data_IF_046777866209
#
_entry.id   IF_046777866209
#
_cell.length_a   1.000
_cell.length_b   1.000
_cell.length_c   1.000
_cell.angle_alpha   90.00
_cell.angle_beta   90.00
_cell.angle_gamma   90.00
#
_symmetry.space_group_name_H-M   'P 1'
#
loop_
_entity.id
_entity.type
_entity.pdbx_description
1 polymer ?
#
# COMPACT_ATOMS: atom_id res chain seq x y z
N UNK A 1 -2.05 -3.32 -2.19
CA UNK A 1 -0.82 -2.65 -3.19
C UNK A 1 -0.84 -1.22 -3.45
N UNK A 2 -1.63 -0.35 -3.34
CA UNK A 2 -1.53 0.78 -3.02
C UNK A 2 -0.59 1.30 -2.29
N UNK A 3 -0.52 1.10 -0.95
CA UNK A 3 0.36 1.02 -0.13
C UNK A 3 1.74 0.72 -0.04
N UNK A 4 2.03 0.01 -1.05
CA UNK A 4 3.23 -0.85 -1.60
C UNK A 4 3.75 0.34 -2.52
N UNK A 5 3.33 0.56 -3.65
CA UNK A 5 3.84 1.92 -4.76
C UNK A 5 4.03 3.39 -4.32
N UNK A 6 2.73 3.70 -3.22
CA UNK A 6 2.82 4.93 -2.78
C UNK A 6 4.05 5.18 -1.45
N UNK A 7 4.80 3.94 -1.33
CA UNK A 7 6.18 4.04 -0.37
C UNK A 7 5.17 4.75 0.88
N UNK A 8 4.27 3.58 1.77
CA UNK A 8 3.16 3.70 2.74
C UNK A 8 3.03 5.32 3.38
N UNK A 9 2.97 6.10 1.95
CA UNK A 9 1.53 7.32 2.01
C UNK A 9 0.42 6.99 3.44
N UNK A 10 0.81 8.25 3.84
CA UNK A 10 -1.06 7.96 4.80
C UNK A 10 -2.07 8.20 3.69
N UNK A 11 -3.06 6.91 4.07
CA UNK A 11 -3.82 6.85 2.93
C UNK A 11 -4.97 8.03 3.80
N UNK A 12 -5.18 9.29 2.31
CA UNK A 12 -6.36 10.01 2.55
C UNK A 12 -5.56 11.11 3.80
N UNK A 13 -4.88 11.93 3.71
CA UNK A 13 -4.58 12.68 4.57
C UNK A 13 -5.47 13.79 5.22
N UNK A 14 -6.01 14.18 6.25
CA UNK A 14 -7.29 14.67 6.63
C UNK A 14 -8.54 14.25 6.03
N UNK A 15 -8.83 13.79 5.48
CA UNK A 15 -10.34 13.15 4.52
C UNK A 15 -10.89 12.21 6.00
N UNK A 16 -11.96 12.54 6.28
CA UNK A 16 -12.98 11.59 7.07
C UNK A 16 -13.47 10.42 6.67
N UNK A 17 -13.51 9.28 7.12
CA UNK A 17 -14.18 7.86 6.41
C UNK A 17 -15.36 8.48 5.61
N UNK A 18 -16.16 9.02 6.22
CA UNK A 18 -17.84 9.40 5.54
C UNK A 18 -17.16 10.44 4.38
N UNK A 19 -16.38 11.29 4.04
CA UNK A 19 -16.29 11.80 2.62
C UNK A 19 -15.47 11.11 1.84
N UNK A 20 -14.69 9.63 2.42
CA UNK A 20 -14.07 8.92 1.38
C UNK A 20 -15.00 7.74 0.79
N UNK A 21 -15.81 7.82 1.53
CA UNK A 21 -17.43 6.45 0.93
C UNK A 21 -17.99 7.18 0.14
N UNK A 22 -18.30 8.73 0.54
CA UNK A 22 -18.68 9.47 -0.64
C UNK A 22 -18.22 9.68 -2.13
N UNK A 23 -16.57 9.72 -1.94
CA UNK A 23 -15.74 10.55 -3.10
C UNK A 23 -15.30 9.01 -4.06
N UNK A 24 -14.75 8.31 -3.12
CA UNK A 24 -14.93 6.52 -4.03
C UNK A 24 -16.50 6.14 -4.77
N UNK A 25 -17.57 6.64 -4.40
CA UNK A 25 -18.50 6.32 -5.09
C UNK A 25 -18.80 7.06 -6.64
N UNK A 26 -18.40 8.07 -6.83
CA UNK A 26 -18.05 8.92 -7.62
C UNK A 26 -16.87 8.96 -8.62
N UNK A 27 -15.89 8.57 -8.63
CA UNK A 27 -14.67 8.66 -9.74
C UNK A 27 -13.81 8.04 -9.25
N UNK A 28 -13.07 7.46 -8.43
CA UNK A 28 -12.17 6.44 -7.89
C UNK A 28 -11.01 7.37 -7.97
N UNK A 29 -10.96 8.65 -8.41
CA UNK A 29 -9.67 9.24 -8.80
C UNK A 29 -8.64 9.47 -7.47
N UNK A 30 -8.89 9.43 -6.97
CA UNK A 30 -8.11 9.70 -5.23
C UNK A 30 -7.07 8.68 -5.23
N UNK A 31 -6.77 7.80 -6.16
CA UNK A 31 -5.66 6.86 -5.95
C UNK A 31 -4.65 7.27 -6.84
N UNK A 32 -5.14 7.86 -7.80
CA UNK A 32 -4.04 7.99 -9.03
C UNK A 32 -2.96 8.73 -8.72
N UNK A 33 -2.94 9.08 -7.40
CA UNK A 33 -1.92 11.02 -7.10
C UNK A 33 -0.67 9.87 -6.69
N UNK A 34 -0.29 8.86 -7.76
CA UNK A 34 1.37 8.36 -7.20
C UNK A 34 1.86 7.56 -8.77
N UNK A 35 3.43 8.57 -9.04
CA UNK A 35 3.96 7.47 -10.22
C UNK A 35 4.04 6.24 -10.38
N UNK A 36 2.82 5.56 -10.29
CA UNK A 36 2.44 4.24 -10.33
C UNK A 36 2.21 4.19 -11.91
N UNK A 37 3.17 2.86 -12.07
CA UNK A 37 3.18 2.43 -13.62
C UNK A 37 1.84 2.37 -13.92
N UNK A 38 1.06 2.59 -15.58
CA UNK A 38 0.29 2.56 -15.93
C UNK A 38 -0.51 1.22 -15.96
N UNK A 39 0.39 0.47 -16.19
CA UNK A 39 -0.27 -1.09 -16.09
C UNK A 39 -0.74 -2.05 -14.36
N UNK A 40 0.12 -1.76 -13.62
CA UNK A 40 -0.20 -1.59 -11.91
C UNK A 40 -1.31 -0.93 -11.51
N UNK A 41 -1.57 0.24 -11.99
CA UNK A 41 -2.94 1.05 -11.43
C UNK A 41 -3.91 0.18 -12.28
N UNK A 42 -4.00 -0.11 -13.64
CA UNK A 42 -5.13 -1.05 -13.73
C UNK A 42 -4.85 -2.46 -13.82
N UNK A 43 -4.47 -2.76 -12.85
CA UNK A 43 -4.86 -4.11 -12.05
C UNK A 43 -5.46 -3.74 -10.67
N UNK A 44 -4.24 -2.83 -10.29
CA UNK A 44 -5.42 -2.25 -8.95
C UNK A 44 -6.93 -1.44 -9.32
N UNK A 45 -7.03 -0.90 -10.15
CA UNK A 45 -8.52 -0.83 -10.61
C UNK A 45 -9.18 -2.12 -10.67
N UNK A 46 -9.16 -2.94 -11.14
CA UNK A 46 -9.86 -4.66 -11.08
C UNK A 46 -10.39 -4.47 -9.84
N UNK A 47 -9.16 -4.55 -9.09
CA UNK A 47 -9.53 -5.04 -7.76
C UNK A 47 -10.59 -4.28 -6.93
N UNK A 48 -10.78 -3.15 -7.58
CA UNK A 48 -11.71 -1.87 -6.71
C UNK A 48 -12.58 -1.92 -7.86
N UNK A 49 -13.34 -2.75 -8.08
CA UNK A 49 -13.91 -2.90 -9.37
C UNK A 49 -15.68 -2.56 -8.44
N UNK A 50 -16.70 -1.57 -9.02
CA UNK A 50 -18.14 -1.58 -7.63
C UNK A 50 -18.72 -2.83 -8.01
N UNK A 51 -18.80 -3.70 -8.86
CA UNK A 51 -19.25 -5.04 -9.02
C UNK A 51 -18.51 -5.85 -8.24
N UNK A 52 -18.76 -6.69 -7.46
CA UNK A 52 -17.63 -7.69 -6.57
C UNK A 52 -17.35 -8.67 -7.41
N UNK A 53 -18.53 -9.55 -8.27
CA UNK A 53 -17.98 -10.42 -9.61
C UNK A 53 -17.04 -10.41 -10.34
N UNK A 54 -17.37 -8.93 -11.16
CA UNK A 54 -16.34 -8.66 -12.20
C UNK A 54 -14.85 -8.21 -11.53
N UNK A 55 -14.30 -8.38 -9.78
CA UNK A 55 -13.24 -8.61 -8.86
C UNK A 55 -12.30 -9.50 -9.61
N UNK A 56 -11.05 -9.42 -10.33
CA UNK A 56 -10.36 -10.75 -10.00
C UNK A 56 -10.12 -11.92 -9.61
N UNK A 57 -10.16 -12.93 -9.37
CA UNK A 57 -9.57 -14.22 -8.32
C UNK A 57 -8.28 -14.21 -8.26
N UNK A 58 -7.83 -14.49 -6.93
CA UNK A 58 -6.37 -14.03 -6.34
C UNK A 58 -5.88 -15.44 -7.42
N UNK A 59 -5.81 -16.12 -8.51
CA UNK A 59 -5.06 -17.20 -9.34
C UNK A 59 -4.84 -16.16 -10.49
N UNK A 60 -5.76 -15.41 -11.45
CA UNK A 60 -5.85 -13.93 -11.62
C UNK A 60 -4.64 -12.71 -11.78
N UNK A 61 -5.17 -12.60 -10.61
CA UNK A 61 -4.29 -11.58 -9.90
C UNK A 61 -2.77 -11.80 -10.12
N UNK A 62 -2.46 -13.31 -9.11
CA UNK A 62 -1.02 -13.39 -9.32
C UNK A 62 -0.44 -13.77 -10.59
N UNK A 63 -1.26 -13.76 -11.82
CA UNK A 63 -0.76 -14.26 -12.70
C UNK A 63 -0.72 -12.93 -13.68
N UNK A 64 -1.23 -11.79 -13.27
CA UNK A 64 -1.55 -10.38 -13.79
C UNK A 64 -0.06 -9.79 -13.29
N UNK A 65 0.35 -10.31 -11.87
CA UNK A 65 1.27 -9.31 -11.00
C UNK A 65 2.98 -9.88 -11.53
N UNK A 66 2.60 -11.44 -12.02
CA UNK A 66 3.68 -12.28 -12.30
C UNK A 66 4.14 -11.68 -14.09
N UNK A 67 2.72 -11.53 -15.07
CA UNK A 67 3.29 -10.76 -16.03
C UNK A 67 3.74 -9.26 -16.19
N UNK A 68 3.04 -8.35 -15.28
CA UNK A 68 4.09 -7.57 -15.23
C UNK A 68 5.11 -7.65 -14.57
N UNK A 69 6.07 -7.88 -13.30
CA UNK A 69 7.17 -8.38 -12.91
C UNK A 69 8.13 -8.68 -14.14
N UNK A 70 7.31 -9.60 -14.84
CA UNK A 70 8.59 -10.38 -16.06
C UNK A 70 8.66 -9.44 -17.18
N UNK A 71 8.21 -7.87 -17.42
CA UNK A 71 8.05 -6.97 -18.29
C UNK A 71 8.87 -6.03 -17.37
N UNK A 72 9.50 -5.78 -15.96
CA UNK A 72 10.08 -4.67 -15.34
C UNK A 72 11.16 -5.18 -16.04
N UNK A 73 12.35 -4.21 -15.64
CA UNK A 73 13.94 -4.32 -16.34
C UNK A 73 14.31 -5.01 -15.00
N UNK A 74 15.32 -5.62 -15.02
CA UNK A 74 16.02 -6.39 -13.76
C UNK A 74 16.42 -5.02 -12.72
N UNK A 75 16.54 -5.77 -11.40
CA UNK A 75 17.10 -4.65 -10.53
C UNK A 75 18.07 -4.42 -10.02
N UNK A 76 18.65 -3.54 -10.22
CA UNK A 76 20.01 -3.49 -10.62
C UNK A 76 20.42 -3.84 -8.27
N UNK A 77 21.65 -4.30 -8.68
CA UNK A 77 21.85 -4.96 -6.71
C UNK A 77 21.61 -3.74 -6.13
N UNK A 78 22.41 -2.67 -6.43
CA UNK A 78 22.21 -1.45 -5.87
C UNK A 78 21.36 -0.99 -4.91
N UNK A 79 20.42 -0.87 -5.93
CA UNK A 79 19.03 -0.54 -5.80
C UNK A 79 17.95 -2.25 -4.56
N UNK A 80 18.28 -2.68 -4.55
CA UNK A 80 17.86 -4.15 -3.96
C UNK A 80 18.07 -3.91 -2.59
N UNK A 81 20.17 -3.23 -2.85
CA UNK A 81 20.58 -3.17 -1.39
C UNK A 81 19.79 -2.24 -0.35
N UNK A 82 19.47 -1.10 -1.49
CA UNK A 82 18.67 0.56 -0.96
C UNK A 82 17.35 0.07 -0.37
N UNK A 83 16.64 -0.76 -1.07
CA UNK A 83 15.24 -1.26 -0.36
C UNK A 83 15.23 -2.30 0.99
N UNK A 84 16.01 -3.25 0.63
CA UNK A 84 16.29 -3.39 1.91
C UNK A 84 16.80 -2.77 3.31
N UNK A 85 17.58 -1.99 2.83
CA UNK A 85 18.20 -0.72 4.42
C UNK A 85 16.88 0.04 5.00
N UNK A 86 16.15 0.29 3.52
CA UNK A 86 15.19 1.09 3.50
C UNK A 86 13.89 0.16 4.61
N UNK A 87 13.94 -0.95 4.61
CA UNK A 87 12.80 -2.02 5.07
C UNK A 87 13.16 -2.21 6.53
N UNK A 88 14.66 -2.86 6.60
CA UNK A 88 14.73 -2.57 8.27
C UNK A 88 14.95 -1.52 9.15
N UNK A 89 15.19 -0.45 8.25
CA UNK A 89 14.59 1.48 9.01
C UNK A 89 13.22 1.14 9.77
N UNK A 90 12.76 1.06 8.49
CA UNK A 90 11.23 1.37 8.67
C UNK A 90 10.66 0.52 9.98
N UNK A 91 11.49 -1.01 10.11
CA UNK A 91 10.87 -1.70 10.87
C UNK A 91 11.31 -0.96 12.66
N UNK A 92 12.74 -0.95 12.75
CA UNK A 92 13.34 -0.64 14.01
C UNK A 92 12.58 1.00 13.95
N UNK A 93 11.98 1.92 13.84
CA UNK A 93 11.48 2.84 14.41
C UNK A 93 10.05 2.52 14.82
N UNK A 94 9.45 1.08 14.62
CA UNK A 94 8.07 1.24 14.95
C UNK A 94 8.47 0.30 16.63
N UNK A 95 9.82 -0.71 16.87
CA UNK A 95 9.98 -1.24 18.12
C UNK A 95 10.80 -0.24 19.22
N UNK A 96 10.89 1.01 18.71
CA UNK A 96 10.96 2.12 20.19
C UNK A 96 10.11 2.44 20.22
N UNK A 97 8.94 3.10 19.75
CA UNK A 97 7.62 3.00 20.02
C UNK A 97 6.55 2.44 20.77
N UNK A 98 7.07 1.11 20.57
CA UNK A 98 6.42 0.21 21.33
C UNK A 98 7.24 -0.01 22.89
N UNK A 99 8.14 0.13 23.10
CA UNK A 99 8.62 0.14 24.79
C UNK A 99 8.83 1.40 25.76
N UNK A 100 7.45 2.32 25.20
CA UNK A 100 7.59 3.47 25.73
C UNK A 100 6.20 3.58 26.73
N UNK A 101 5.45 2.48 26.66
CA UNK A 101 4.36 2.97 26.87
C UNK A 101 3.94 1.91 28.88
N UNK A 102 5.15 1.06 29.13
CA UNK A 102 4.80 0.50 30.10
C UNK A 102 6.00 1.05 31.37
N UNK A 103 5.71 2.46 32.39
CA UNK A 103 5.11 1.97 33.59
C UNK A 103 4.03 3.08 34.00
N UNK A 104 2.68 3.21 34.48
CA UNK A 104 2.45 3.77 34.94
C UNK A 104 1.10 3.42 35.57
N UNK A 105 0.56 1.68 35.70
CA UNK A 105 -0.51 1.37 36.18
C UNK A 105 -0.56 0.57 36.94
N UNK A 106 0.62 0.50 37.85
CA UNK A 106 1.42 0.02 39.12
C UNK A 106 1.55 1.13 40.58
N UNK A 107 1.57 1.67 40.15
CA UNK A 107 0.94 3.56 40.97
C UNK A 107 -0.89 3.43 41.54
N UNK A 108 -1.38 2.85 41.13
CA UNK A 108 -2.94 3.11 41.85
C UNK A 108 -3.56 1.86 42.21
N UNK A 109 -2.92 0.68 43.07
CA UNK A 109 -3.24 -0.53 43.61
C UNK A 109 -2.43 -0.20 44.92
#
# INVERSE_FOLDING_TARGET
>A
MWEITSSRKTLYPGVSNYELLTSWKKDNDILRQGDNDSKLYEVMLSCWHKDPSQRPGFGELDQSLRMLLFELPPLQVSKEAHYISLGLEAASEHQDSAEALEPEVERML
#
